data_IF_514216593937
#
_entry.id   IF_514216593937
#
_cell.length_a   1.000
_cell.length_b   1.000
_cell.length_c   1.000
_cell.angle_alpha   90.00
_cell.angle_beta   90.00
_cell.angle_gamma   90.00
#
_symmetry.space_group_name_H-M   'P 1'
#
loop_
_entity.id
_entity.type
_entity.pdbx_description
1 polymer ?
#
# COMPACT_ATOMS: atom_id res chain seq x y z
N UNK A 1 -52.99 -41.52 -37.82
CA UNK A 1 -50.75 -42.00 -37.26
C UNK A 1 -50.57 -40.48 -37.06
N UNK A 2 -50.65 -40.17 -36.18
CA UNK A 2 -50.10 -38.48 -36.11
C UNK A 2 -48.09 -38.94 -35.19
N UNK A 3 -46.90 -37.80 -36.14
CA UNK A 3 -45.97 -38.27 -35.65
C UNK A 3 -45.92 -37.33 -35.07
N UNK A 4 -45.18 -37.19 -33.28
CA UNK A 4 -44.61 -36.49 -32.76
C UNK A 4 -43.44 -36.17 -32.26
N UNK A 5 -42.74 -35.25 -33.21
CA UNK A 5 -41.93 -34.10 -33.21
C UNK A 5 -40.88 -34.14 -31.72
N UNK A 6 -40.35 -34.82 -31.30
CA UNK A 6 -39.60 -34.31 -29.89
C UNK A 6 -38.24 -33.42 -30.50
N UNK A 7 -38.25 -32.30 -29.89
CA UNK A 7 -37.24 -31.42 -30.40
C UNK A 7 -36.54 -31.36 -28.99
N UNK A 8 -35.59 -32.15 -29.06
CA UNK A 8 -34.36 -31.89 -28.12
C UNK A 8 -33.21 -30.75 -28.31
N UNK A 9 -33.68 -29.87 -27.10
CA UNK A 9 -33.28 -28.74 -26.78
C UNK A 9 -31.89 -28.87 -25.98
N UNK A 10 -30.95 -28.92 -27.07
CA UNK A 10 -29.33 -29.03 -26.06
C UNK A 10 -29.28 -27.37 -25.57
N UNK A 11 -29.24 -27.35 -24.11
CA UNK A 11 -28.93 -25.75 -23.54
C UNK A 11 -26.99 -26.49 -23.45
N UNK A 12 -26.55 -25.20 -24.49
CA UNK A 12 -24.79 -25.07 -24.57
C UNK A 12 -24.93 -24.57 -23.25
N UNK A 13 -24.84 -24.78 -22.07
CA UNK A 13 -24.27 -23.86 -20.59
C UNK A 13 -22.65 -23.75 -21.35
N UNK A 14 -22.51 -22.68 -22.07
CA UNK A 14 -21.14 -21.87 -21.88
C UNK A 14 -20.92 -21.51 -20.22
N UNK A 15 -19.67 -22.22 -19.80
CA UNK A 15 -18.96 -22.02 -18.89
C UNK A 15 -17.93 -20.64 -19.24
N UNK A 16 -18.55 -19.69 -19.05
CA UNK A 16 -17.83 -18.61 -18.81
C UNK A 16 -16.51 -18.54 -17.73
N UNK A 17 -15.64 -19.08 -17.60
CA UNK A 17 -14.17 -19.09 -16.67
C UNK A 17 -14.14 -17.80 -16.40
N UNK A 18 -14.76 -16.77 -15.48
CA UNK A 18 -14.77 -15.79 -15.16
C UNK A 18 -13.17 -15.96 -14.29
N UNK A 19 -12.30 -15.41 -15.02
CA UNK A 19 -10.72 -15.50 -14.67
C UNK A 19 -11.06 -14.97 -13.04
N UNK A 20 -11.23 -15.18 -12.19
CA UNK A 20 -11.31 -13.90 -10.89
C UNK A 20 -9.64 -13.37 -11.17
N UNK A 21 -10.12 -11.72 -11.24
CA UNK A 21 -8.51 -11.21 -11.36
C UNK A 21 -7.56 -11.29 -10.01
N UNK A 22 -6.78 -12.08 -10.63
CA UNK A 22 -5.65 -12.12 -8.77
C UNK A 22 -5.19 -11.28 -7.94
N UNK A 23 -5.43 -11.08 -7.23
CA UNK A 23 -5.39 -9.70 -6.27
C UNK A 23 -3.77 -9.38 -6.71
N UNK A 24 -3.70 -7.99 -7.05
CA UNK A 24 -2.29 -7.83 -6.77
C UNK A 24 -1.29 -8.26 -6.10
N UNK A 25 0.13 -8.81 -6.49
CA UNK A 25 1.34 -9.57 -5.27
C UNK A 25 2.40 -9.62 -6.23
N UNK A 26 3.73 -9.86 -4.90
CA UNK A 26 4.64 -9.93 -5.69
C UNK A 26 5.15 -11.20 -5.40
N UNK A 27 5.70 -11.97 -7.08
CA UNK A 27 5.98 -13.32 -7.64
C UNK A 27 7.21 -13.76 -7.05
N UNK A 28 8.24 -12.87 -6.76
CA UNK A 28 9.57 -13.02 -5.99
C UNK A 28 9.60 -13.25 -4.90
N UNK A 29 10.99 -13.33 -4.30
CA UNK A 29 11.24 -13.10 -2.42
C UNK A 29 12.76 -13.70 -2.51
N UNK A 30 13.61 -12.91 -1.76
CA UNK A 30 13.30 -11.81 -1.30
C UNK A 30 12.19 -10.47 -2.24
N UNK A 31 11.70 -9.79 -1.20
CA UNK A 31 11.26 -8.43 -2.44
C UNK A 31 12.22 -7.39 -1.67
N UNK A 32 13.32 -6.96 -2.71
CA UNK A 32 14.01 -6.05 -2.93
C UNK A 32 13.72 -4.52 -2.82
N UNK A 33 14.09 -4.46 -1.53
CA UNK A 33 13.49 -2.48 -1.37
C UNK A 33 15.05 -1.43 -1.16
N UNK A 34 14.82 -0.61 -2.12
CA UNK A 34 15.78 0.33 -1.41
C UNK A 34 15.01 1.89 -0.92
N UNK A 35 16.05 2.17 -0.08
CA UNK A 35 15.82 3.26 1.16
C UNK A 35 16.73 4.21 1.31
N UNK A 36 16.60 5.48 0.69
CA UNK A 36 17.51 6.21 0.25
C UNK A 36 18.32 7.12 1.56
N UNK A 37 19.57 6.70 1.61
CA UNK A 37 20.21 7.04 2.99
C UNK A 37 20.35 6.65 4.40
N UNK A 38 21.29 6.55 4.89
CA UNK A 38 21.39 6.19 6.34
C UNK A 38 20.89 7.15 7.52
N UNK A 39 19.84 7.74 7.40
CA UNK A 39 19.09 8.60 7.93
C UNK A 39 17.92 7.78 9.38
N UNK A 40 17.96 8.47 9.96
CA UNK A 40 16.83 8.39 11.25
C UNK A 40 15.27 8.17 10.33
N UNK A 41 14.87 8.58 9.33
CA UNK A 41 13.51 8.11 8.60
C UNK A 41 14.14 6.94 7.79
N UNK A 42 15.20 6.90 7.10
CA UNK A 42 15.66 4.98 6.70
C UNK A 42 15.37 4.45 7.62
N UNK A 43 15.70 4.37 8.78
CA UNK A 43 15.83 3.65 10.03
C UNK A 43 14.21 3.49 10.07
N UNK A 44 13.51 4.05 10.20
CA UNK A 44 12.17 4.04 10.69
C UNK A 44 11.15 3.22 9.62
N UNK A 45 11.83 3.62 8.19
CA UNK A 45 11.29 3.21 7.22
C UNK A 45 11.44 1.21 7.06
N UNK A 46 12.54 0.87 7.22
CA UNK A 46 13.26 -0.29 7.64
C UNK A 46 12.38 -0.81 8.49
N UNK A 47 11.89 -0.24 9.35
CA UNK A 47 11.96 -1.17 10.89
C UNK A 47 9.65 -1.25 10.30
N UNK A 48 9.58 -0.58 9.40
CA UNK A 48 7.95 -0.65 9.07
C UNK A 48 8.25 -2.11 8.48
N UNK A 49 8.25 -2.02 7.30
CA UNK A 49 9.13 -3.37 6.76
C UNK A 49 9.40 -4.29 7.60
N UNK A 50 10.21 -4.47 8.05
CA UNK A 50 10.29 -5.13 9.49
C UNK A 50 9.50 -5.99 10.01
N UNK A 51 8.97 -5.01 10.74
CA UNK A 51 7.17 -5.58 10.97
C UNK A 51 6.26 -6.48 10.70
N UNK A 52 6.24 -5.98 8.97
CA UNK A 52 5.44 -7.20 8.28
C UNK A 52 6.20 -8.07 8.35
N UNK A 53 7.37 -7.89 8.09
CA UNK A 53 7.86 -9.53 7.47
C UNK A 53 7.81 -10.45 8.92
N UNK A 54 8.17 -9.95 9.53
CA UNK A 54 8.06 -10.45 11.44
C UNK A 54 6.98 -11.20 12.12
N UNK A 55 5.83 -9.79 11.23
CA UNK A 55 3.96 -10.09 11.97
C UNK A 55 3.57 -11.53 10.83
N UNK A 56 3.36 -10.99 9.76
CA UNK A 56 3.67 -12.45 8.90
C UNK A 56 3.99 -13.53 8.99
N UNK A 57 4.79 -13.95 9.81
CA UNK A 57 6.16 -15.13 10.08
C UNK A 57 6.55 -15.25 8.71
N UNK A 58 7.07 -14.12 7.70
CA UNK A 58 7.87 -14.12 6.57
C UNK A 58 6.90 -14.61 5.24
N UNK A 59 5.51 -14.25 5.18
CA UNK A 59 4.74 -14.57 4.29
C UNK A 59 5.63 -13.87 3.21
N UNK A 60 5.41 -11.96 3.61
CA UNK A 60 6.76 -11.45 2.73
C UNK A 60 7.96 -11.44 3.80
N UNK A 61 8.82 -11.39 2.35
CA UNK A 61 10.16 -10.99 2.68
C UNK A 61 11.22 -9.94 2.32
N UNK A 62 11.78 -8.97 2.66
CA UNK A 62 12.40 -8.35 2.20
C UNK A 62 14.23 -8.19 2.55
N UNK A 63 14.49 -7.97 1.58
CA UNK A 63 16.07 -7.32 1.23
C UNK A 63 16.85 -6.03 0.88
N UNK A 64 17.52 -5.36 1.82
CA UNK A 64 17.29 -3.87 1.49
C UNK A 64 18.96 -3.42 0.90
N UNK A 65 18.36 -3.04 -0.06
CA UNK A 65 19.64 -2.57 -1.27
C UNK A 65 20.44 -1.13 -1.17
N UNK A 66 21.80 -1.23 -1.17
CA UNK A 66 22.46 -0.10 -0.86
C UNK A 66 22.60 0.40 -2.06
N UNK A 67 22.53 2.04 -1.75
CA UNK A 67 22.79 3.09 -3.20
C UNK A 67 23.01 2.73 -4.55
N UNK A 68 24.33 2.18 -4.75
CA UNK A 68 24.67 1.39 -5.97
C UNK A 68 23.92 0.53 -6.76
N UNK A 69 23.06 -0.27 -5.69
CA UNK A 69 21.86 -1.62 -6.33
C UNK A 69 20.62 -0.80 -6.55
N UNK A 70 20.05 0.45 -6.19
CA UNK A 70 19.12 1.18 -5.81
C UNK A 70 18.37 0.76 -7.63
N UNK A 71 18.99 -0.06 -8.65
CA UNK A 71 18.11 0.72 -10.08
C UNK A 71 17.64 -1.22 -9.86
N UNK A 72 18.37 -1.74 -9.24
CA UNK A 72 17.63 -3.12 -8.92
C UNK A 72 16.34 -3.22 -7.94
N UNK A 73 15.92 -2.50 -7.70
CA UNK A 73 15.04 -2.62 -6.56
C UNK A 73 13.67 -2.53 -7.20
N UNK A 74 12.87 -3.86 -6.53
CA UNK A 74 11.23 -3.89 -6.75
C UNK A 74 10.45 -2.57 -5.96
N UNK A 75 11.09 -2.36 -5.15
CA UNK A 75 10.14 -1.38 -4.23
C UNK A 75 11.19 0.17 -4.02
N UNK A 76 10.80 1.08 -4.22
CA UNK A 76 11.84 1.96 -4.10
C UNK A 76 10.94 2.94 -3.44
N UNK A 77 11.53 3.63 -2.32
CA UNK A 77 11.32 4.78 -1.37
C UNK A 77 11.71 5.96 -1.78
N UNK A 78 11.16 7.15 -1.44
CA UNK A 78 11.53 8.35 -2.12
C UNK A 78 10.96 9.52 -0.34
N UNK A 79 11.86 9.83 0.10
CA UNK A 79 11.73 11.07 0.97
C UNK A 79 11.49 12.44 0.43
N UNK A 80 10.19 12.98 0.41
CA UNK A 80 10.16 14.24 -0.32
C UNK A 80 9.78 15.01 0.86
N UNK A 81 10.23 16.76 0.58
CA UNK A 81 9.78 17.75 1.59
C UNK A 81 8.11 17.68 1.80
N UNK A 82 7.33 17.86 0.90
CA UNK A 82 5.92 17.94 0.56
C UNK A 82 5.85 17.12 -0.52
N UNK A 83 4.61 16.43 -0.36
CA UNK A 83 3.95 15.59 -1.30
C UNK A 83 3.51 16.28 -2.49
N UNK A 84 4.15 16.58 -3.85
CA UNK A 84 3.39 16.40 -4.88
C UNK A 84 3.22 15.41 -6.17
N UNK A 85 3.16 14.22 -5.60
CA UNK A 85 2.57 13.11 -6.00
C UNK A 85 1.68 12.12 -5.74
N UNK A 86 1.39 11.88 -4.76
CA UNK A 86 -0.26 11.91 -3.93
C UNK A 86 -1.36 12.91 -4.61
N UNK A 87 -1.32 13.37 -4.98
CA UNK A 87 -2.72 14.08 -5.58
C UNK A 87 -3.10 14.88 -4.54
N UNK A 88 -2.51 15.05 -3.40
CA UNK A 88 -3.15 16.03 -2.18
C UNK A 88 -1.73 16.74 -1.50
N UNK A 89 -1.93 18.03 -1.52
CA UNK A 89 -1.00 18.65 -0.68
C UNK A 89 -0.62 17.94 0.88
N UNK A 90 -1.92 17.57 1.32
CA UNK A 90 -2.37 17.06 2.64
C UNK A 90 -1.80 15.19 2.68
N UNK A 91 -1.20 14.65 1.73
CA UNK A 91 -1.31 13.79 1.81
C UNK A 91 -0.04 13.52 2.95
N UNK A 92 0.52 12.44 3.35
CA UNK A 92 2.04 12.60 3.89
C UNK A 92 2.69 11.03 3.21
N UNK A 93 2.21 10.50 2.85
CA UNK A 93 2.48 8.98 2.13
C UNK A 93 1.62 8.63 0.87
N UNK A 94 1.94 8.06 -0.05
CA UNK A 94 1.49 7.30 -0.86
C UNK A 94 1.85 5.98 -1.43
N UNK A 95 1.67 5.21 -2.17
CA UNK A 95 2.23 3.79 -2.99
C UNK A 95 1.49 3.73 -4.04
N UNK A 96 2.36 3.96 -5.36
CA UNK A 96 2.01 3.75 -6.76
C UNK A 96 2.74 2.23 -7.07
N UNK A 97 1.84 1.49 -7.27
CA UNK A 97 2.33 0.05 -8.06
C UNK A 97 1.72 0.04 -9.02
N UNK A 98 2.67 -1.12 -10.09
CA UNK A 98 2.67 -1.44 -11.12
C UNK A 98 2.82 -2.96 -11.31
N UNK A 99 1.51 -3.38 -12.21
CA UNK A 99 1.18 -4.41 -12.33
C UNK A 99 1.20 -5.13 -13.92
N UNK A 100 2.11 -6.30 -14.09
CA UNK A 100 1.57 -6.92 -15.58
C UNK A 100 0.42 -7.92 -15.44
N UNK A 101 0.19 -8.33 -16.79
CA UNK A 101 -1.06 -8.52 -17.38
C UNK A 101 -1.51 -9.62 -16.28
N UNK A 102 -0.54 -10.59 -15.82
CA UNK A 102 -0.53 -11.84 -14.82
C UNK A 102 -1.32 -11.07 -13.28
N UNK A 103 -1.34 -10.08 -13.25
CA UNK A 103 -1.64 -9.54 -11.82
C UNK A 103 -0.77 -9.59 -11.03
N UNK A 104 1.06 -9.58 -11.61
CA UNK A 104 2.08 -9.92 -10.10
C UNK A 104 2.76 -8.19 -10.96
N UNK A 105 3.02 -7.54 -9.04
CA UNK A 105 3.97 -6.54 -9.51
C UNK A 105 5.17 -6.22 -9.88
N UNK A 106 5.30 -5.42 -10.90
CA UNK A 106 6.95 -5.47 -11.47
C UNK A 106 7.38 -3.88 -11.25
N UNK A 107 7.04 -3.27 -10.26
CA UNK A 107 7.68 -2.09 -9.52
C UNK A 107 6.78 -1.75 -8.62
N UNK A 108 7.27 -1.19 -7.47
CA UNK A 108 6.63 -0.31 -6.96
C UNK A 108 7.68 1.39 -6.26
N UNK A 109 7.07 2.47 -6.60
CA UNK A 109 7.37 3.70 -5.94
C UNK A 109 6.66 4.40 -4.31
N UNK A 110 7.00 4.39 -3.40
CA UNK A 110 6.38 4.81 -2.16
C UNK A 110 7.14 6.29 -1.85
N UNK A 111 6.47 7.01 -1.85
CA UNK A 111 6.83 8.66 -1.55
C UNK A 111 6.27 8.67 -0.07
N UNK A 112 7.23 9.56 0.76
CA UNK A 112 6.97 9.52 1.98
C UNK A 112 7.38 11.17 2.35
N UNK A 113 6.28 12.08 2.74
CA UNK A 113 6.47 13.80 3.13
C UNK A 113 6.63 13.53 4.84
N UNK A 114 7.93 14.55 4.60
CA UNK A 114 8.32 15.09 6.30
C UNK A 114 7.30 16.01 6.69
N UNK A 115 6.29 17.00 5.90
CA UNK A 115 6.18 17.74 5.92
C UNK A 115 4.21 17.94 5.64
N UNK A 116 3.56 18.11 6.36
CA UNK A 116 1.97 18.47 5.50
C UNK A 116 1.68 19.66 5.44
N UNK A 117 0.51 20.19 4.38
CA UNK A 117 0.69 21.22 3.80
C UNK A 117 -1.20 21.73 4.21
N UNK A 118 -1.55 22.20 4.65
CA UNK A 118 -3.20 22.25 4.27
C UNK A 118 -3.53 23.95 4.40
N UNK A 119 -5.30 24.09 4.03
CA UNK A 119 -5.05 25.72 4.22
C UNK A 119 -6.17 25.45 4.65
N UNK A 120 -6.33 27.00 5.82
CA UNK A 120 -7.31 27.11 6.51
C UNK A 120 -8.18 28.49 5.52
N UNK A 121 -8.99 28.54 5.98
CA UNK A 121 -10.00 29.42 5.41
C UNK A 121 -10.54 30.37 7.03
N UNK A 122 -10.02 31.36 6.71
CA UNK A 122 -10.67 32.85 7.83
C UNK A 122 -11.90 32.93 7.46
N UNK A 123 -12.55 33.01 8.71
CA UNK A 123 -14.25 33.62 8.15
C UNK A 123 -14.51 35.10 7.77
N UNK A 124 -13.46 35.90 7.43
CA UNK A 124 -13.14 37.21 6.22
C UNK A 124 -13.44 36.40 4.81
N UNK A 125 -12.97 34.87 4.44
CA UNK A 125 -13.09 33.78 3.47
C UNK A 125 -11.44 34.12 2.96
N UNK A 126 -10.57 34.88 3.75
CA UNK A 126 -8.84 34.70 3.03
C UNK A 126 -8.46 33.20 3.32
N UNK A 127 -7.42 33.08 2.49
CA UNK A 127 -7.02 31.27 2.39
C UNK A 127 -5.83 31.65 2.97
N UNK A 128 -5.38 30.69 4.16
CA UNK A 128 -4.04 30.78 4.77
C UNK A 128 -3.54 29.44 4.83
N UNK A 129 -2.26 29.23 4.32
CA UNK A 129 -1.63 28.18 3.81
C UNK A 129 -0.51 27.80 4.89
N UNK A 130 -0.73 26.14 5.76
CA UNK A 130 -0.04 26.13 7.15
C UNK A 130 0.85 25.12 6.77
N UNK A 131 1.78 25.17 6.70
CA UNK A 131 2.82 23.69 7.14
C UNK A 131 3.19 22.82 8.57
N UNK A 132 2.66 22.13 8.39
CA UNK A 132 3.44 20.94 9.77
C UNK A 132 3.94 20.02 9.49
N UNK A 133 5.06 20.13 10.46
CA UNK A 133 5.90 18.94 10.60
C UNK A 133 5.21 17.60 11.26
N UNK A 134 5.56 16.30 10.55
CA UNK A 134 5.51 15.12 11.05
C UNK A 134 6.07 14.68 11.91
N UNK A 135 5.21 14.21 13.13
CA UNK A 135 5.85 13.52 14.55
C UNK A 135 6.85 12.36 14.34
N UNK A 136 7.35 11.61 14.57
CA UNK A 136 8.06 10.73 14.06
C UNK A 136 6.82 9.44 14.61
N UNK A 137 6.36 9.50 15.69
CA UNK A 137 5.62 8.32 15.82
C UNK A 137 4.20 8.44 14.60
N UNK A 138 3.94 9.71 14.15
CA UNK A 138 2.86 9.23 12.78
C UNK A 138 3.94 9.38 11.71
N UNK A 139 5.04 9.50 11.06
CA UNK A 139 5.55 9.43 10.24
C UNK A 139 5.58 7.34 10.50
N UNK A 140 6.20 7.49 11.26
CA UNK A 140 6.42 5.72 11.27
C UNK A 140 4.88 4.81 10.98
N UNK A 141 3.63 5.48 11.40
CA UNK A 141 2.28 4.81 11.27
C UNK A 141 2.38 5.18 9.91
N UNK A 142 2.42 6.34 9.40
CA UNK A 142 2.25 6.55 7.55
C UNK A 142 2.89 5.29 6.88
N UNK A 143 4.74 5.27 7.78
CA UNK A 143 5.43 4.12 6.57
C UNK A 143 5.16 3.15 6.71
N UNK A 144 4.17 2.54 7.58
CA UNK A 144 3.70 1.12 7.98
C UNK A 144 2.56 0.95 7.03
N UNK A 145 1.81 1.62 7.37
CA UNK A 145 0.48 2.17 6.34
C UNK A 145 0.97 1.80 4.27
N UNK A 146 2.18 2.63 4.46
CA UNK A 146 2.20 2.97 2.56
C UNK A 146 2.94 1.09 2.44
N UNK A 147 4.06 0.46 3.58
CA UNK A 147 4.53 -0.57 3.16
C UNK A 147 4.16 -1.85 3.08
N UNK A 148 2.46 -1.70 4.07
CA UNK A 148 1.24 -2.35 3.20
C UNK A 148 0.65 -2.34 2.16
N UNK A 149 0.50 -1.35 1.60
CA UNK A 149 0.35 -1.15 0.08
C UNK A 149 1.11 -1.48 -0.77
N UNK A 150 2.35 -1.50 -0.81
CA UNK A 150 3.66 -1.91 -0.69
C UNK A 150 3.96 -3.70 -1.38
N UNK A 151 3.36 -4.18 -0.34
CA UNK A 151 2.70 -5.71 -0.18
C UNK A 151 2.20 -6.07 -1.01
N UNK A 152 0.87 -4.97 -1.13
CA UNK A 152 -0.28 -5.98 -1.77
C UNK A 152 -1.71 -5.53 -0.81
N UNK A 153 -1.85 -4.62 -0.11
CA UNK A 153 -3.06 -4.27 0.14
C UNK A 153 -3.43 -3.01 -0.46
N UNK A 154 -4.18 -3.09 -1.50
CA UNK A 154 -4.92 -2.49 -2.06
C UNK A 154 -6.25 -1.45 -1.61
N UNK A 155 -6.51 -1.87 -0.21
CA UNK A 155 -7.85 -1.79 0.20
C UNK A 155 -7.08 -1.04 1.64
N UNK A 156 -8.23 -0.11 1.99
CA UNK A 156 -8.36 0.86 3.43
C UNK A 156 -9.06 0.11 4.34
N UNK A 157 -8.76 -0.37 5.52
CA UNK A 157 -9.35 -0.89 6.50
C UNK A 157 -10.86 -0.03 6.72
N UNK A 158 -12.18 -0.77 7.07
CA UNK A 158 -12.74 0.49 7.73
C UNK A 158 -12.57 0.99 9.52
N UNK A 159 -12.11 0.31 10.47
CA UNK A 159 -11.40 0.08 11.33
C UNK A 159 -10.54 0.99 12.01
N UNK A 160 -10.68 1.97 12.93
CA UNK A 160 -9.80 2.84 13.24
C UNK A 160 -8.66 2.30 13.70
N UNK A 161 -8.59 0.99 14.44
CA UNK A 161 -6.96 0.41 15.07
C UNK A 161 -6.09 -0.41 13.91
N UNK A 162 -6.63 -0.81 13.10
CA UNK A 162 -6.02 -1.31 11.89
C UNK A 162 -5.17 -0.09 11.06
N UNK A 163 -3.46 -0.69 10.49
CA UNK A 163 -2.73 0.34 10.32
C UNK A 163 -3.52 0.74 9.16
N UNK A 164 -4.07 -0.21 8.25
CA UNK A 164 -4.73 0.00 6.93
C UNK A 164 -5.68 0.88 7.09
N UNK A 165 -6.45 1.49 7.96
CA UNK A 165 -7.20 2.73 8.10
C UNK A 165 -7.39 3.76 7.78
N UNK A 166 -7.72 4.44 6.75
CA UNK A 166 -7.18 5.53 5.91
C UNK A 166 -7.43 7.04 7.22
N UNK A 167 -5.95 7.09 8.17
CA UNK A 167 -6.26 8.15 9.27
C UNK A 167 -6.41 9.67 8.18
N UNK A 168 -6.36 10.77 9.40
CA UNK A 168 -5.88 12.19 9.41
C UNK A 168 -4.77 12.10 10.14
N UNK A 169 -4.07 13.60 9.99
CA UNK A 169 -3.38 13.72 10.63
C UNK A 169 -3.22 14.45 12.08
N UNK A 170 -5.18 14.56 12.59
CA UNK A 170 -5.47 15.27 13.32
C UNK A 170 -5.53 14.10 14.67
N UNK A 171 -5.97 12.37 14.20
CA UNK A 171 -6.29 11.51 14.76
C UNK A 171 -5.22 11.28 16.29
N UNK A 172 -5.25 11.39 17.50
CA UNK A 172 -4.12 11.37 18.18
C UNK A 172 -3.92 10.10 18.70
N UNK A 173 -4.57 9.19 18.42
CA UNK A 173 -4.44 7.69 18.90
C UNK A 173 -4.21 6.58 17.43
N UNK A 174 -3.06 6.65 17.22
CA UNK A 174 -2.70 6.12 15.79
C UNK A 174 -1.91 5.26 16.34
N UNK A 175 -2.20 3.95 15.89
CA UNK A 175 -1.66 2.21 15.78
C UNK A 175 -0.91 2.55 15.40
N UNK A 176 0.37 1.97 15.73
CA UNK A 176 1.43 1.54 15.41
C UNK A 176 2.08 0.17 15.23
N UNK A 177 1.02 -1.04 15.78
CA UNK A 177 1.30 -2.56 15.55
C UNK A 177 0.23 -2.78 14.98
N UNK A 178 0.39 -3.65 13.72
CA UNK A 178 -0.56 -4.43 13.20
C UNK A 178 -1.31 -5.34 13.93
N UNK A 179 -2.39 -5.31 13.73
CA UNK A 179 -3.76 -5.90 14.04
C UNK A 179 -3.44 -7.63 12.87
N UNK A 180 -4.53 -8.45 13.46
CA UNK A 180 -4.96 -9.41 13.03
C UNK A 180 -5.67 -9.12 12.04
N UNK A 181 -6.54 -8.31 11.48
CA UNK A 181 -7.45 -8.06 9.74
C UNK A 181 -5.93 -7.39 9.58
N UNK A 182 -4.44 -6.55 9.86
CA UNK A 182 -4.07 -5.96 9.03
C UNK A 182 -3.09 -7.59 8.10
N UNK A 183 -2.82 -8.66 9.14
CA UNK A 183 -1.84 -9.99 9.00
C UNK A 183 -3.21 -10.79 7.46
N UNK A 184 -4.62 -10.65 8.11
CA UNK A 184 -5.11 -11.85 7.26
C UNK A 184 -5.38 -10.93 5.85
N UNK A 185 -5.09 -9.35 5.32
CA UNK A 185 -4.95 -9.06 4.32
C UNK A 185 -3.71 -9.97 3.27
N UNK A 186 -2.71 -9.51 4.27
CA UNK A 186 -1.43 -10.38 3.82
C UNK A 186 -1.72 -11.93 3.53
N UNK A 187 -1.94 -12.52 4.18
CA UNK A 187 -2.56 -14.11 3.94
C UNK A 187 -3.50 -14.35 2.62
N UNK A 188 -4.85 -13.22 2.87
CA UNK A 188 -5.30 -13.54 1.86
C UNK A 188 -4.54 -13.37 0.38
N UNK A 189 -3.32 -12.39 0.53
CA UNK A 189 -2.78 -12.31 -1.36
C UNK A 189 -2.02 -13.13 -1.48
N UNK A 190 -1.39 -13.78 -0.15
CA UNK A 190 -0.02 -14.85 -0.59
C UNK A 190 -0.21 -15.74 0.03
N UNK A 191 -0.95 -16.91 0.23
CA UNK A 191 -1.84 -18.13 0.44
C UNK A 191 -2.36 -18.74 -0.82
#
# INVERSE_FOLDING_TARGET
MKKVFILLFTLLFAITSANALSKPRWNVRPIKVYIPGDTYNSQIMKNAFLQWQTRTNSAVWFTFLSDHKKDEADIRVYFVEKDTKCGSLSAIGCTHSYTNNDGFYTHVDMYIASKSVYQLQGDDGTIATKTMLISAPQLYRVMLHEAGHAIGINQHSNKPNSIMYKYSLNDVNIPQVLTEEDLDFVYNVYR
#
